data_IF_921054018061
#
_entry.id   IF_921054018061
#
_cell.length_a   1.000
_cell.length_b   1.000
_cell.length_c   1.000
_cell.angle_alpha   90.00
_cell.angle_beta   90.00
_cell.angle_gamma   90.00
#
_symmetry.space_group_name_H-M   'P 1'
#
loop_
_entity.id
_entity.type
_entity.pdbx_description
1 polymer ?
#
# COMPACT_ATOMS: atom_id res chain seq x y z
N UNK A 1 -13.09 -3.44 14.46
CA UNK A 1 -11.29 -3.14 14.41
C UNK A 1 -10.66 -1.96 13.89
N UNK A 2 -10.34 -0.85 14.39
CA UNK A 2 -9.49 0.05 13.63
C UNK A 2 -8.37 0.28 13.32
N UNK A 3 -7.35 0.74 12.31
CA UNK A 3 -6.34 0.90 12.14
C UNK A 3 -5.67 2.13 12.83
N UNK A 4 -6.76 2.61 13.22
CA UNK A 4 -6.86 4.54 13.15
C UNK A 4 -5.37 4.77 13.68
N UNK A 5 -4.58 5.55 13.01
CA UNK A 5 -3.02 6.19 13.13
C UNK A 5 -2.12 5.19 12.97
N UNK A 6 -2.30 3.71 12.19
CA UNK A 6 -1.28 3.05 12.13
C UNK A 6 -0.68 3.36 10.28
N UNK A 7 0.55 3.25 10.38
CA UNK A 7 1.18 3.28 9.41
C UNK A 7 1.54 2.04 8.57
N UNK A 8 0.65 1.56 7.21
CA UNK A 8 0.65 0.03 6.63
C UNK A 8 1.30 -0.01 5.22
N UNK A 9 2.30 -0.74 5.02
CA UNK A 9 2.51 -1.10 4.04
C UNK A 9 1.85 -2.36 3.10
N UNK A 10 1.32 -2.49 2.41
CA UNK A 10 0.67 -3.27 1.80
C UNK A 10 1.66 -3.81 0.28
N UNK A 11 1.84 -4.97 0.41
CA UNK A 11 3.19 -5.60 -0.32
C UNK A 11 2.42 -6.25 -1.22
N UNK A 12 2.29 -6.24 -2.91
CA UNK A 12 1.73 -7.06 -3.73
C UNK A 12 0.46 -6.52 -4.14
N UNK A 13 0.32 -5.70 -5.19
CA UNK A 13 -0.71 -5.36 -5.53
C UNK A 13 -1.59 -5.88 -6.77
N UNK A 14 -2.38 -6.89 -6.89
CA UNK A 14 -2.80 -7.75 -7.36
C UNK A 14 -4.48 -7.09 -6.91
N UNK A 15 -5.88 -8.13 -7.00
CA UNK A 15 -6.72 -7.74 -6.68
C UNK A 15 -6.85 -8.26 -5.20
N UNK A 16 -6.31 -8.85 -4.78
CA UNK A 16 -6.23 -9.09 -2.85
C UNK A 16 -5.47 -7.65 -2.02
N UNK A 17 -4.42 -7.10 -2.92
CA UNK A 17 -4.14 -6.18 -2.51
C UNK A 17 -4.09 -5.15 -2.29
N UNK A 18 -4.93 -4.71 -3.27
CA UNK A 18 -6.03 -3.49 -3.59
C UNK A 18 -7.48 -3.63 -2.65
N UNK A 19 -7.85 -4.79 -2.58
CA UNK A 19 -8.81 -4.62 -1.84
C UNK A 19 -8.66 -4.86 -0.40
N UNK A 20 -7.31 -4.82 0.25
CA UNK A 20 -6.51 -4.59 1.31
C UNK A 20 -6.28 -2.99 1.64
N UNK A 21 -6.07 -2.58 0.40
CA UNK A 21 -5.84 -0.89 0.50
C UNK A 21 -6.93 -0.69 0.94
N UNK A 22 -8.37 -0.71 0.26
CA UNK A 22 -9.68 -0.18 0.29
C UNK A 22 -9.92 -0.53 2.10
N UNK A 23 -9.63 -1.55 2.30
CA UNK A 23 -10.55 -1.92 3.41
C UNK A 23 -9.66 -1.16 4.76
N UNK A 24 -8.26 -1.10 4.47
CA UNK A 24 -7.66 -0.34 5.90
C UNK A 24 -7.35 1.29 5.53
N UNK A 25 -7.69 1.61 4.83
CA UNK A 25 -7.90 3.24 4.44
C UNK A 25 -9.05 3.61 5.18
N UNK A 26 -10.53 2.65 4.80
CA UNK A 26 -11.76 2.97 5.71
C UNK A 26 -11.62 2.83 7.02
N UNK A 27 -10.83 2.09 7.44
CA UNK A 27 -10.40 1.60 9.02
C UNK A 27 -9.25 2.52 9.85
N UNK A 28 -8.91 3.90 9.07
CA UNK A 28 -8.05 4.82 9.50
C UNK A 28 -6.77 4.72 9.47
N UNK A 29 -6.15 3.92 8.65
CA UNK A 29 -4.92 3.37 8.38
C UNK A 29 -4.31 4.35 7.11
N UNK A 30 -3.11 4.93 7.11
CA UNK A 30 -2.18 5.37 6.59
C UNK A 30 -1.47 4.61 5.83
N UNK A 31 -2.07 4.33 4.50
CA UNK A 31 -1.57 2.83 3.70
C UNK A 31 -0.73 3.42 2.85
N UNK A 32 0.15 2.67 2.17
CA UNK A 32 1.26 2.99 1.45
C UNK A 32 1.16 1.38 0.26
N UNK A 33 1.77 1.34 -0.67
CA UNK A 33 1.62 0.03 -1.65
C UNK A 33 2.87 -0.02 -2.50
N UNK A 34 3.26 -1.35 -2.04
CA UNK A 34 4.42 -1.41 -2.51
C UNK A 34 4.27 -3.33 -3.59
N UNK A 35 4.93 -2.82 -4.76
CA UNK A 35 5.23 -3.80 -5.61
C UNK A 35 6.53 -4.10 -6.20
N UNK A 36 7.71 -5.22 -6.03
CA UNK A 36 8.67 -5.17 -6.55
C UNK A 36 8.99 -4.74 -8.26
N UNK A 37 7.80 -5.19 -9.19
CA UNK A 37 7.57 -4.99 -10.16
C UNK A 37 6.69 -3.99 -10.85
N UNK A 38 6.35 -2.81 -10.73
CA UNK A 38 5.54 -1.58 -10.17
C UNK A 38 5.14 -1.02 -11.74
N UNK A 39 4.93 -1.31 -12.95
CA UNK A 39 5.08 -0.42 -14.07
C UNK A 39 3.97 1.17 -14.09
N UNK A 40 4.72 2.28 -14.79
CA UNK A 40 4.01 2.80 -14.80
C UNK A 40 2.68 3.16 -14.62
N UNK A 41 1.86 2.17 -15.83
CA UNK A 41 0.42 2.13 -16.20
C UNK A 41 -0.52 1.81 -14.64
N UNK A 42 0.05 1.27 -13.69
CA UNK A 42 -0.38 0.01 -12.59
C UNK A 42 -0.47 0.88 -11.76
N UNK A 43 0.71 2.18 -11.50
CA UNK A 43 0.43 2.79 -10.34
C UNK A 43 -0.21 3.98 -11.12
N UNK A 44 -0.69 4.53 -12.55
CA UNK A 44 -1.96 5.40 -12.88
C UNK A 44 -3.02 4.83 -12.41
N UNK A 45 -3.43 3.58 -13.11
CA UNK A 45 -4.59 3.06 -12.65
C UNK A 45 -4.83 2.93 -10.69
N UNK A 46 -4.03 2.90 -10.15
CA UNK A 46 -4.42 2.04 -8.66
C UNK A 46 -4.49 4.14 -8.08
N UNK A 47 -3.47 4.60 -8.99
CA UNK A 47 -3.62 6.04 -8.45
C UNK A 47 -5.41 6.70 -8.26
N UNK A 48 -5.91 6.17 -9.46
CA UNK A 48 -7.19 7.08 -9.47
C UNK A 48 -8.32 6.60 -8.53
N UNK A 49 -8.01 5.08 -8.37
CA UNK A 49 -8.80 4.32 -7.16
C UNK A 49 -8.95 4.93 -6.07
N UNK A 50 -7.10 5.67 -5.58
CA UNK A 50 -7.12 5.67 -3.90
C UNK A 50 -6.25 7.65 -4.07
N UNK A 51 -6.89 8.25 -3.61
CA UNK A 51 -6.15 9.45 -3.49
C UNK A 51 -4.93 9.71 -2.85
N UNK A 52 -4.18 10.23 -2.98
CA UNK A 52 -2.48 10.29 -2.61
C UNK A 52 -2.13 8.96 -2.11
N UNK A 53 -2.40 8.42 -2.16
CA UNK A 53 -1.43 6.44 -2.62
C UNK A 53 0.15 7.29 -2.57
N UNK A 54 0.94 6.80 -1.62
CA UNK A 54 2.52 6.47 -1.99
C UNK A 54 2.60 5.26 -2.20
N UNK A 55 3.28 4.64 -3.35
CA UNK A 55 3.47 4.02 -3.86
C UNK A 55 5.41 3.81 -3.79
N UNK A 56 5.54 2.63 -3.59
CA UNK A 56 7.35 1.64 -3.59
C UNK A 56 7.22 0.99 -4.28
N UNK A 57 8.41 0.72 -5.27
CA UNK A 57 8.91 -0.52 -5.61
C UNK A 57 10.31 -0.79 -5.52
N UNK A 58 11.04 -1.89 -6.00
CA UNK A 58 12.25 -2.40 -5.81
C UNK A 58 12.69 -3.27 -4.75
N UNK A 59 13.48 -2.65 -4.46
CA UNK A 59 13.21 -3.38 -2.79
C UNK A 59 12.63 -3.43 -1.78
N UNK A 60 11.99 -4.43 -1.17
CA UNK A 60 10.78 -4.00 0.05
C UNK A 60 11.85 -3.77 1.60
N UNK A 61 13.15 -4.14 1.88
CA UNK A 61 13.73 -3.17 2.55
C UNK A 61 13.72 -1.68 2.69
N UNK A 62 13.86 -1.24 1.62
CA UNK A 62 14.04 0.29 1.41
C UNK A 62 12.98 0.47 1.42
N UNK A 63 11.69 0.02 1.35
CA UNK A 63 10.27 0.24 1.40
C UNK A 63 9.73 0.77 2.45
N UNK A 64 10.36 -0.27 3.24
CA UNK A 64 10.42 -0.59 4.91
C UNK A 64 11.10 0.56 5.84
N UNK A 65 12.22 0.90 5.16
CA UNK A 65 12.43 2.06 6.09
C UNK A 65 11.97 3.30 6.10
N UNK A 66 10.81 3.63 5.43
CA UNK A 66 10.10 4.29 5.73
C UNK A 66 9.14 4.92 7.00
N UNK A 67 9.22 3.64 7.61
CA UNK A 67 9.06 3.74 8.96
C UNK A 67 7.30 2.87 8.91
N UNK A 68 7.16 1.63 8.93
CA UNK A 68 5.89 1.31 8.84
C UNK A 68 5.65 0.88 10.34
N UNK A 69 4.35 0.41 10.83
CA UNK A 69 4.15 -0.31 11.78
C UNK A 69 3.78 -1.73 11.39
N UNK A 70 2.94 -1.94 10.32
CA UNK A 70 2.42 -3.28 9.68
C UNK A 70 3.15 -3.34 8.51
N UNK A 71 3.20 -4.64 8.16
CA UNK A 71 3.65 -5.24 6.67
C UNK A 71 2.21 -6.09 6.36
N UNK A 72 1.49 -5.64 5.36
CA UNK A 72 0.25 -6.58 4.98
C UNK A 72 0.84 -7.58 3.65
N UNK A 73 0.84 -8.81 3.60
CA UNK A 73 1.47 -9.25 2.42
C UNK A 73 -0.09 -9.70 1.75
N UNK A 74 0.37 -9.14 0.51
CA UNK A 74 -0.84 -10.16 -0.54
C UNK A 74 -1.31 -10.97 -1.27
#
# INVERSE_FOLDING_TARGET
MTFQNKKILVAGLGGTGISMIAYLRKNGAEVAAYDADLKAERVSQIGKMFDGLVFYTGRLKDALDNGFDILALS
#
